data_IF_913908337014
#
_entry.id   IF_913908337014
#
_cell.length_a   1.000
_cell.length_b   1.000
_cell.length_c   1.000
_cell.angle_alpha   90.00
_cell.angle_beta   90.00
_cell.angle_gamma   90.00
#
_symmetry.space_group_name_H-M   'P 1'
#
loop_
_entity.id
_entity.type
_entity.pdbx_description
1 polymer ?
#
# COMPACT_ATOMS: atom_id res chain seq x y z
N UNK A 1 -0.51 3.98 -24.60
CA UNK A 1 -1.12 3.61 -24.15
C UNK A 1 -0.72 1.72 -23.13
N UNK A 2 -0.39 1.11 -22.09
CA UNK A 2 -0.48 -0.02 -21.91
C UNK A 2 -1.40 -0.78 -22.75
N UNK A 3 -1.05 -2.37 -23.14
CA UNK A 3 -1.89 -3.09 -23.18
C UNK A 3 -2.73 -4.12 -22.81
N UNK A 4 -3.63 -3.33 -22.12
CA UNK A 4 -4.25 -3.80 -21.01
C UNK A 4 -5.18 -5.37 -21.53
N UNK A 5 -5.54 -5.18 -22.21
CA UNK A 5 -6.28 -6.83 -22.39
C UNK A 5 -5.78 -7.79 -22.45
N UNK A 6 -3.79 -7.78 -22.87
CA UNK A 6 -3.13 -8.70 -22.77
C UNK A 6 -3.03 -8.81 -21.41
N UNK A 7 -2.55 -8.01 -20.92
CA UNK A 7 -1.68 -7.59 -19.45
C UNK A 7 -3.05 -8.28 -18.26
N UNK A 8 -4.22 -8.10 -18.43
CA UNK A 8 -5.26 -9.02 -18.08
C UNK A 8 -5.60 -9.98 -18.04
N UNK A 9 -5.00 -10.92 -18.90
CA UNK A 9 -5.02 -12.38 -19.53
C UNK A 9 -4.33 -13.37 -18.33
N UNK A 10 -5.48 -14.14 -17.60
CA UNK A 10 -5.14 -15.12 -17.03
C UNK A 10 -4.68 -14.90 -15.27
N UNK A 11 -4.94 -13.42 -15.24
CA UNK A 11 -4.70 -12.80 -13.45
C UNK A 11 -6.18 -12.98 -12.55
N UNK A 12 -5.80 -13.55 -11.93
CA UNK A 12 -6.72 -13.76 -10.75
C UNK A 12 -7.42 -12.59 -10.28
N UNK A 13 -6.60 -11.59 -9.48
CA UNK A 13 -6.95 -10.07 -8.98
C UNK A 13 -7.29 -8.98 -10.49
N UNK A 14 -8.31 -9.27 -11.23
CA UNK A 14 -8.38 -8.46 -11.92
C UNK A 14 -8.63 -7.12 -12.23
N UNK A 15 -9.53 -6.81 -11.42
CA UNK A 15 -10.01 -5.58 -10.66
C UNK A 15 -8.44 -4.49 -9.74
N UNK A 16 -7.93 -5.09 -9.24
CA UNK A 16 -6.68 -4.70 -8.66
C UNK A 16 -5.43 -4.29 -9.40
N UNK A 17 -5.26 -5.23 -10.69
CA UNK A 17 -4.24 -5.30 -11.97
C UNK A 17 -4.66 -4.13 -12.82
N UNK A 18 -6.00 -4.29 -13.19
CA UNK A 18 -6.50 -2.87 -14.16
C UNK A 18 -6.56 -1.78 -13.53
N UNK A 19 -6.86 -1.56 -11.95
CA UNK A 19 -6.04 -0.43 -11.31
C UNK A 19 -4.89 0.13 -11.22
N UNK A 20 -3.94 -0.92 -10.89
CA UNK A 20 -2.66 -0.70 -11.18
C UNK A 20 -2.10 -0.20 -12.95
N UNK A 21 -2.51 -0.87 -13.95
CA UNK A 21 -2.65 -0.12 -15.03
C UNK A 21 -2.97 0.91 -15.96
N UNK A 22 -4.03 1.06 -14.75
CA UNK A 22 -4.15 2.66 -15.28
C UNK A 22 -3.88 3.79 -14.35
N UNK A 23 -3.04 3.43 -13.11
CA UNK A 23 -2.23 4.14 -12.69
C UNK A 23 -0.63 3.95 -13.42
N UNK A 24 -0.25 3.30 -13.78
CA UNK A 24 0.79 3.11 -14.39
C UNK A 24 0.85 3.92 -15.83
N UNK A 25 -0.28 3.65 -16.52
CA UNK A 25 -1.20 5.18 -17.84
C UNK A 25 -0.54 6.23 -17.30
N UNK A 26 -1.57 6.82 -16.12
CA UNK A 26 -1.57 7.47 -15.46
C UNK A 26 -0.18 8.46 -15.51
N UNK A 27 0.81 7.55 -14.75
CA UNK A 27 2.29 7.62 -14.69
C UNK A 27 3.76 7.80 -15.86
N UNK A 28 2.70 7.65 -17.21
CA UNK A 28 3.64 7.96 -18.14
C UNK A 28 3.15 9.30 -18.77
N UNK A 29 1.77 9.45 -18.49
CA UNK A 29 0.99 10.81 -19.34
C UNK A 29 1.23 11.94 -18.31
N UNK A 30 1.50 11.91 -16.55
CA UNK A 30 1.79 13.14 -15.97
C UNK A 30 3.39 13.25 -15.59
N UNK A 31 4.04 11.97 -16.38
CA UNK A 31 6.00 12.32 -15.53
C UNK A 31 5.64 12.57 -14.27
N UNK A 32 4.54 11.99 -13.48
CA UNK A 32 4.55 12.18 -11.75
C UNK A 32 4.84 10.48 -11.57
N UNK A 33 5.26 10.63 -10.19
CA UNK A 33 5.35 9.29 -9.51
C UNK A 33 3.54 9.32 -8.52
N UNK A 34 2.60 7.55 -9.07
CA UNK A 34 1.63 7.57 -9.12
C UNK A 34 1.57 6.21 -7.86
N UNK A 35 0.97 6.20 -6.78
CA UNK A 35 1.34 5.40 -5.99
C UNK A 35 -0.32 4.44 -5.71
N UNK A 36 -0.17 3.54 -5.66
CA UNK A 36 -1.30 2.63 -5.32
C UNK A 36 -1.49 2.82 -3.69
N UNK A 37 -2.85 2.24 -3.36
CA UNK A 37 -2.80 1.43 -1.84
C UNK A 37 -2.34 0.40 -1.49
N UNK A 38 -2.45 -0.28 -0.86
CA UNK A 38 -1.97 -1.06 0.61
C UNK A 38 -2.40 -2.50 -0.34
N UNK A 39 -1.64 -3.02 -1.42
CA UNK A 39 -1.61 -4.05 -1.70
C UNK A 39 -1.20 -5.88 -0.68
N UNK A 40 -1.99 -6.41 -0.75
CA UNK A 40 -1.97 -7.82 -0.05
C UNK A 40 -0.60 -8.43 -0.97
N UNK A 41 0.07 -9.14 -0.31
CA UNK A 41 1.07 -10.52 -1.04
C UNK A 41 0.55 -11.03 -2.46
N UNK A 42 -0.24 -11.72 -2.49
CA UNK A 42 -0.81 -12.41 -3.48
C UNK A 42 -0.95 -11.22 -4.89
N UNK A 43 -1.73 -10.20 -4.37
CA UNK A 43 -1.53 -9.03 -5.41
C UNK A 43 -0.29 -8.16 -5.61
N UNK A 44 0.20 -7.92 -4.75
CA UNK A 44 1.97 -7.79 -5.18
C UNK A 44 2.79 -9.15 -6.50
N UNK A 45 2.82 -10.17 -5.85
CA UNK A 45 3.31 -10.98 -6.46
C UNK A 45 2.88 -10.80 -8.02
N UNK A 46 1.26 -11.03 -8.11
CA UNK A 46 0.15 -10.72 -9.48
C UNK A 46 1.01 -9.74 -10.52
N UNK A 47 0.76 -8.51 -10.11
CA UNK A 47 1.60 -7.29 -10.33
C UNK A 47 2.79 -7.04 -10.74
N UNK A 48 3.68 -7.52 -9.71
CA UNK A 48 4.98 -7.79 -10.90
C UNK A 48 5.18 -9.01 -11.51
N UNK A 49 4.46 -9.83 -11.39
CA UNK A 49 4.58 -10.80 -12.72
C UNK A 49 4.07 -10.10 -13.89
N UNK A 50 3.11 -9.26 -14.27
CA UNK A 50 2.15 -8.86 -15.22
C UNK A 50 3.47 -7.31 -15.82
N UNK A 51 3.78 -6.70 -14.56
CA UNK A 51 4.49 -5.31 -14.91
C UNK A 51 6.17 -5.77 -15.86
N UNK A 52 6.63 -6.86 -15.02
CA UNK A 52 7.80 -7.26 -15.29
C UNK A 52 7.88 -7.41 -17.17
N UNK A 53 7.13 -7.35 -17.63
CA UNK A 53 7.31 -7.60 -19.30
C UNK A 53 7.07 -5.98 -19.88
N UNK A 54 7.23 -5.32 -19.04
CA UNK A 54 7.06 -3.63 -19.45
C UNK A 54 8.41 -2.77 -19.36
N UNK A 55 8.58 -1.96 -20.02
CA UNK A 55 10.03 -1.39 -20.36
C UNK A 55 9.65 0.32 -19.98
N UNK A 56 8.62 1.11 -20.40
CA UNK A 56 8.24 2.11 -20.20
C UNK A 56 7.76 2.81 -18.81
N UNK A 57 7.76 1.47 -17.83
CA UNK A 57 7.52 2.22 -16.45
C UNK A 57 8.38 1.28 -15.59
N UNK A 58 9.01 1.44 -14.52
CA UNK A 58 9.30 0.35 -13.29
C UNK A 58 8.60 0.82 -11.80
N UNK A 59 8.35 -0.34 -11.27
CA UNK A 59 7.69 0.04 -9.95
C UNK A 59 8.55 -0.61 -8.77
N UNK A 60 8.17 0.44 -7.34
CA UNK A 60 8.89 0.11 -6.43
C UNK A 60 8.13 -0.24 -5.12
N UNK A 61 8.08 -1.18 -4.62
CA UNK A 61 7.41 -1.51 -3.64
C UNK A 61 7.75 -1.04 -1.84
N UNK A 62 7.28 -0.82 -1.44
CA UNK A 62 7.64 -0.64 0.52
C UNK A 62 6.22 -0.39 1.15
N UNK A 63 6.34 -1.15 2.41
CA UNK A 63 5.52 -1.18 3.32
C UNK A 63 5.88 -0.44 4.35
N UNK A 64 6.89 -0.16 4.42
CA UNK A 64 7.95 0.60 6.03
C UNK A 64 8.61 -0.67 6.81
N UNK A 65 8.68 -1.01 6.13
CA UNK A 65 9.94 -2.29 7.09
C UNK A 65 10.24 -3.62 5.93
N UNK A 66 11.59 -4.14 6.19
CA UNK A 66 11.92 -5.50 5.50
C UNK A 66 10.61 -6.37 5.12
N UNK A 67 9.71 -6.46 6.49
CA UNK A 67 9.43 -7.89 6.51
C UNK A 67 7.83 -7.28 6.08
N UNK A 68 7.48 -6.49 5.90
CA UNK A 68 6.46 -5.81 5.48
C UNK A 68 5.06 -6.88 4.48
N UNK A 69 4.28 -7.78 5.34
CA UNK A 69 3.29 -8.13 4.16
C UNK A 69 2.92 -7.15 3.53
N UNK A 70 2.29 -6.03 3.44
CA UNK A 70 1.28 -5.23 2.87
C UNK A 70 1.97 -3.92 2.70
N UNK A 71 1.94 -3.87 1.29
CA UNK A 71 3.06 -2.82 0.89
C UNK A 71 2.46 -2.29 -0.84
N UNK A 72 2.58 -0.46 -0.38
CA UNK A 72 2.11 0.36 -1.37
C UNK A 72 3.46 -0.15 -2.45
N UNK A 73 2.88 0.50 -4.19
CA UNK A 73 3.48 0.47 -5.01
C UNK A 73 3.76 1.87 -5.40
N UNK A 74 4.83 2.17 -5.70
CA UNK A 74 5.51 3.68 -6.21
C UNK A 74 5.33 3.25 -7.95
N UNK A 75 4.82 4.01 -8.23
CA UNK A 75 4.69 3.48 -10.34
C UNK A 75 5.62 4.80 -11.10
N UNK A 76 6.37 4.42 -11.24
CA UNK A 76 7.26 5.55 -12.40
C UNK A 76 7.85 5.37 -13.70
N UNK A 77 7.63 6.21 -14.63
CA UNK A 77 8.37 5.98 -15.48
C UNK A 77 9.74 5.52 -15.54
N UNK A 78 10.01 4.69 -16.63
CA UNK A 78 11.63 4.02 -16.77
C UNK A 78 12.83 4.88 -16.35
N UNK A 79 12.51 6.39 -17.06
CA UNK A 79 13.37 7.04 -17.26
C UNK A 79 13.48 8.11 -15.58
N UNK A 80 12.45 7.94 -15.08
CA UNK A 80 12.73 8.58 -13.17
C UNK A 80 13.06 7.72 -12.29
N UNK A 81 14.14 8.14 -11.62
CA UNK A 81 14.64 7.24 -10.43
C UNK A 81 14.12 7.46 -9.50
N UNK A 82 13.53 5.94 -8.76
CA UNK A 82 12.58 5.88 -8.09
C UNK A 82 14.10 4.64 -7.02
N UNK A 83 12.98 4.79 -5.77
CA UNK A 83 13.52 4.00 -4.43
C UNK A 83 12.42 3.70 -3.20
N UNK A 84 12.87 3.05 -2.36
CA UNK A 84 12.03 2.56 -1.40
C UNK A 84 11.94 3.73 -0.65
N UNK A 85 12.76 4.68 -0.29
CA UNK A 85 12.28 5.99 0.34
C UNK A 85 11.26 6.92 0.01
N UNK A 86 10.78 7.12 -1.56
CA UNK A 86 10.07 7.73 -2.38
C UNK A 86 8.46 7.11 -2.05
N UNK A 87 8.39 5.88 -1.26
CA UNK A 87 7.41 5.14 -1.34
C UNK A 87 6.40 6.04 -0.37
N UNK A 88 5.53 6.53 -0.47
CA UNK A 88 4.67 7.42 0.43
C UNK A 88 4.10 6.88 1.46
N UNK A 89 4.29 6.47 2.32
CA UNK A 89 3.90 5.68 3.52
C UNK A 89 3.87 6.60 4.77
N UNK A 90 2.85 6.37 6.28
CA UNK A 90 2.75 6.62 7.33
C UNK A 90 2.90 5.83 8.43
N UNK A 91 3.68 6.00 9.26
CA UNK A 91 3.24 5.27 11.19
C UNK A 91 2.65 5.78 11.77
N UNK A 92 1.67 5.55 12.28
CA UNK A 92 0.94 5.91 13.46
C UNK A 92 0.94 5.40 14.38
N UNK A 93 1.02 5.59 15.83
CA UNK A 93 1.50 4.98 17.14
C UNK A 93 0.19 4.98 18.00
N UNK A 94 -0.36 3.59 18.01
CA UNK A 94 -1.81 3.74 18.96
C UNK A 94 -1.54 3.34 19.96
N UNK A 95 -1.37 4.81 21.03
CA UNK A 95 -0.94 4.40 22.49
C UNK A 95 -2.08 4.19 23.25
N UNK A 96 -1.93 3.26 24.54
CA UNK A 96 -3.00 3.48 25.80
C UNK A 96 -2.65 2.48 26.94
N UNK A 97 -3.68 2.10 27.97
CA UNK A 97 -3.53 1.51 28.82
C UNK A 97 -3.87 0.19 28.51
N UNK A 98 -3.12 -1.04 28.04
CA UNK A 98 -3.16 -2.10 27.61
C UNK A 98 -2.50 -3.06 28.85
N UNK A 99 -2.17 -2.78 30.18
CA UNK A 99 -1.59 -3.61 31.24
C UNK A 99 -2.39 -4.55 31.34
N UNK A 100 -3.83 -4.14 31.28
CA UNK A 100 -4.97 -5.23 32.03
C UNK A 100 -6.01 -5.64 31.41
N UNK A 101 -6.00 -4.55 29.92
CA UNK A 101 -6.38 -5.37 29.01
C UNK A 101 -6.14 -5.70 27.54
N UNK A 102 -5.07 -6.83 27.42
CA UNK A 102 -3.89 -6.27 26.24
C UNK A 102 -5.28 -6.41 24.92
N UNK A 103 -5.00 -5.67 23.82
CA UNK A 103 -5.11 -5.50 23.13
C UNK A 103 -4.62 -6.12 21.79
N UNK A 104 -5.03 -7.52 20.82
CA UNK A 104 -4.38 -8.46 19.90
C UNK A 104 -4.73 -7.26 18.26
N UNK A 105 -3.77 -8.04 17.65
CA UNK A 105 -3.65 -7.70 15.95
C UNK A 105 -5.25 -7.25 16.07
N UNK A 106 -6.46 -7.93 15.98
CA UNK A 106 -7.80 -7.64 15.59
C UNK A 106 -8.22 -6.42 16.01
N UNK A 107 -8.03 -6.29 17.55
CA UNK A 107 -8.87 -5.37 18.12
C UNK A 107 -8.40 -3.68 17.28
N UNK A 108 -6.97 -3.47 17.41
CA UNK A 108 -6.66 -2.23 16.88
C UNK A 108 -7.22 -2.34 14.90
N UNK A 109 -6.98 -3.63 14.03
CA UNK A 109 -7.29 -3.09 13.07
C UNK A 109 -9.00 -2.99 13.22
N UNK A 110 -9.74 -3.43 13.97
CA UNK A 110 -11.18 -3.34 14.17
C UNK A 110 -12.05 -2.07 14.41
N UNK A 111 -10.68 -1.96 15.56
CA UNK A 111 -11.03 -0.54 15.53
C UNK A 111 -10.86 1.13 14.92
N UNK A 112 -9.38 0.48 14.06
CA UNK A 112 -9.00 1.65 12.91
C UNK A 112 -10.66 1.21 11.84
N UNK A 113 -10.81 0.26 11.40
CA UNK A 113 -11.42 -0.01 10.38
C UNK A 113 -12.99 0.69 11.02
N UNK A 114 -13.66 0.92 11.94
CA UNK A 114 -14.50 1.16 12.53
C UNK A 114 -14.88 2.70 12.97
N UNK A 115 -13.30 3.69 12.37
CA UNK A 115 -13.19 5.37 12.16
C UNK A 115 -13.89 5.26 10.84
N UNK A 116 -14.30 4.33 9.80
CA UNK A 116 -14.42 4.50 8.65
C UNK A 116 -13.36 4.18 7.65
N UNK A 117 -12.52 4.16 7.96
CA UNK A 117 -10.62 3.69 7.61
C UNK A 117 -11.38 2.68 6.77
N UNK A 118 -10.79 2.68 5.12
CA UNK A 118 -11.00 1.28 4.31
C UNK A 118 -9.87 0.49 4.41
N UNK A 119 -9.49 -0.90 4.08
CA UNK A 119 -8.79 -1.99 4.88
C UNK A 119 -7.15 -1.55 3.62
N UNK A 120 -7.59 -0.80 2.51
CA UNK A 120 -6.79 -0.78 1.19
C UNK A 120 -6.06 0.38 1.95
N UNK A 121 -6.06 1.53 2.63
CA UNK A 121 -5.55 2.48 3.13
C UNK A 121 -5.27 2.09 4.33
N UNK A 122 -4.88 1.15 4.86
CA UNK A 122 -4.22 0.16 5.80
C UNK A 122 -3.02 -0.61 5.64
N UNK A 123 -1.91 -0.61 6.23
CA UNK A 123 -0.59 -1.80 5.65
C UNK A 123 -0.88 -2.95 6.61
N UNK A 124 0.50 -3.01 7.66
CA UNK A 124 0.47 -3.60 8.57
C UNK A 124 0.43 -3.06 9.89
N UNK A 125 -0.19 -4.04 10.96
CA UNK A 125 -0.69 -3.76 12.27
C UNK A 125 0.45 -4.28 12.96
N UNK A 126 1.34 -3.61 13.86
CA UNK A 126 2.53 -3.72 14.38
C UNK A 126 1.90 -3.96 16.13
N UNK A 127 1.89 -4.64 16.76
CA UNK A 127 1.43 -5.10 17.98
C UNK A 127 2.50 -4.90 18.99
N UNK A 128 3.14 -4.22 20.01
CA UNK A 128 3.98 -3.61 20.29
C UNK A 128 3.23 -3.91 22.16
N UNK A 129 2.58 -5.07 22.16
CA UNK A 129 2.17 -5.39 24.14
C UNK A 129 1.25 -4.65 24.40
N UNK A 130 2.03 -4.47 25.68
CA UNK A 130 1.38 -3.10 26.41
C UNK A 130 1.46 -1.71 26.10
N UNK A 131 2.20 -1.98 25.40
CA UNK A 131 2.44 -0.12 24.81
C UNK A 131 1.51 0.08 23.76
N UNK A 132 1.00 -0.66 23.49
CA UNK A 132 -0.02 -0.39 22.17
C UNK A 132 0.40 -1.04 20.66
N UNK A 133 0.20 0.06 19.67
CA UNK A 133 0.19 -0.51 18.56
C UNK A 133 1.06 0.21 17.42
N UNK A 134 1.87 -0.03 16.48
CA UNK A 134 1.89 0.63 15.25
C UNK A 134 1.40 0.11 13.92
N UNK A 135 0.61 1.23 13.27
CA UNK A 135 0.16 0.97 12.40
C UNK A 135 0.44 1.92 10.53
N UNK A 136 0.67 1.03 9.99
CA UNK A 136 0.79 1.84 8.69
C UNK A 136 0.22 1.94 7.62
N UNK A 137 0.20 3.28 7.36
CA UNK A 137 -1.04 3.74 6.32
C UNK A 137 -0.83 4.86 4.93
N UNK A 138 -1.67 5.00 4.65
CA UNK A 138 -1.19 6.13 3.94
C UNK A 138 -1.46 7.58 4.32
N UNK A 139 -0.42 8.56 3.48
CA UNK A 139 -0.03 9.64 4.29
C UNK A 139 -1.13 10.62 4.23
N UNK A 140 -2.38 10.59 3.24
CA UNK A 140 -4.02 10.92 3.63
C UNK A 140 -4.41 10.72 4.85
N UNK A 141 -4.24 9.61 5.40
CA UNK A 141 -4.78 9.27 6.63
C UNK A 141 -3.93 10.13 7.77
N UNK A 142 -3.03 10.60 7.74
CA UNK A 142 -2.32 11.83 8.88
C UNK A 142 -3.32 12.47 9.16
N UNK A 143 -3.56 13.31 8.02
CA UNK A 143 -4.39 14.63 8.33
C UNK A 143 -5.55 14.33 9.04
N UNK A 144 -6.35 13.48 8.17
CA UNK A 144 -7.78 12.85 8.65
C UNK A 144 -7.58 12.66 10.21
N UNK A 145 -6.44 12.19 10.62
CA UNK A 145 -6.70 11.71 12.04
C UNK A 145 -6.29 12.67 13.44
N UNK A 146 -5.42 13.53 12.53
CA UNK A 146 -5.06 14.83 13.20
C UNK A 146 -6.29 15.76 13.17
N UNK A 147 -6.98 15.79 12.85
CA UNK A 147 -8.50 16.73 12.59
C UNK A 147 -9.43 16.39 13.81
N UNK A 148 -9.42 14.88 13.89
CA UNK A 148 -10.37 14.38 14.99
C UNK A 148 -10.50 13.97 16.23
#
# INVERSE_FOLDING_TARGET
MLPREELLKGVENRDTVARVIDQADQAIKTWEVVFTDFLSPPELAEIQRVFNRLTEVHLVAWGGYPQAERQRLAIARADLPLDQSQVAIMALEIAGNFLFDTANHRDFLGAMLGTGIVREKTGDVIVLGERGSQVIVVPELGEFLEMS
#
